data_IF_520556062472
#
_entry.id   IF_520556062472
#
_cell.length_a   1.000
_cell.length_b   1.000
_cell.length_c   1.000
_cell.angle_alpha   90.00
_cell.angle_beta   90.00
_cell.angle_gamma   90.00
#
_symmetry.space_group_name_H-M   'P 1'
#
loop_
_entity.id
_entity.type
_entity.pdbx_description
1 polymer ?
#
# COMPACT_ATOMS: atom_id res chain seq x y z
N UNK A 1 47.18 -17.50 16.87
CA UNK A 1 46.13 -17.43 16.30
C UNK A 1 45.20 -17.05 16.31
N UNK A 2 44.91 -15.89 15.78
CA UNK A 2 43.68 -15.32 15.54
C UNK A 2 42.33 -15.73 14.68
N UNK A 3 41.57 -16.42 15.68
CA UNK A 3 40.17 -16.89 14.89
C UNK A 3 39.62 -15.87 14.11
N UNK A 4 39.52 -15.69 12.77
CA UNK A 4 38.69 -14.42 12.44
C UNK A 4 37.06 -14.85 12.26
N UNK A 5 35.99 -14.63 13.00
CA UNK A 5 34.42 -15.02 13.00
C UNK A 5 34.27 -14.69 11.31
N UNK A 6 34.08 -15.40 10.55
CA UNK A 6 33.52 -14.90 9.20
C UNK A 6 31.74 -14.15 9.69
N UNK A 7 31.60 -13.23 9.50
CA UNK A 7 30.19 -12.94 9.99
C UNK A 7 29.58 -13.60 9.30
N UNK A 8 28.38 -14.37 9.84
CA UNK A 8 27.46 -15.14 8.98
C UNK A 8 26.64 -14.52 8.49
N UNK A 9 26.59 -14.31 6.89
CA UNK A 9 25.51 -13.58 6.25
C UNK A 9 23.93 -13.88 6.07
N UNK A 10 23.24 -14.70 7.17
CA UNK A 10 22.27 -15.38 7.06
C UNK A 10 21.48 -14.94 8.30
N UNK A 11 21.16 -13.02 7.81
CA UNK A 11 20.49 -12.48 8.75
C UNK A 11 19.13 -12.74 7.89
N UNK A 12 17.96 -12.64 8.35
CA UNK A 12 16.75 -13.05 7.49
C UNK A 12 15.92 -11.88 6.90
N UNK A 13 15.93 -12.05 5.90
CA UNK A 13 15.22 -10.69 4.89
C UNK A 13 13.88 -10.83 5.04
N UNK A 14 13.36 -9.61 5.24
CA UNK A 14 11.69 -9.40 5.20
C UNK A 14 11.00 -8.54 3.90
N UNK A 15 10.08 -8.73 3.59
CA UNK A 15 9.59 -7.77 2.40
C UNK A 15 8.97 -6.31 3.49
N UNK A 16 9.50 -5.65 3.42
CA UNK A 16 8.88 -4.77 3.77
C UNK A 16 8.23 -3.42 3.23
N UNK A 17 7.27 -2.49 3.47
CA UNK A 17 6.66 -1.04 2.86
C UNK A 17 6.03 -0.66 4.41
N UNK A 18 6.05 0.53 3.62
CA UNK A 18 5.38 1.55 4.32
C UNK A 18 4.09 2.00 3.94
N UNK A 19 2.93 2.03 5.46
CA UNK A 19 1.63 2.45 4.48
C UNK A 19 0.72 3.08 6.33
N UNK A 20 -0.24 3.82 5.86
CA UNK A 20 -1.37 4.36 6.48
C UNK A 20 -2.27 2.91 6.16
N UNK A 21 -2.72 2.73 7.75
CA UNK A 21 -3.71 1.54 7.68
C UNK A 21 -5.46 2.48 7.57
N UNK A 22 -6.58 1.64 7.38
CA UNK A 22 -8.10 1.75 6.79
C UNK A 22 -8.18 2.10 7.78
N UNK A 23 -9.34 3.25 8.05
CA UNK A 23 -10.62 3.13 8.95
C UNK A 23 -11.46 2.30 9.14
N UNK A 24 -12.38 2.05 10.19
CA UNK A 24 -13.53 1.21 9.87
C UNK A 24 -14.67 1.60 8.54
N UNK A 25 -14.78 2.56 8.62
CA UNK A 25 -15.60 3.85 7.82
C UNK A 25 -15.07 3.36 6.16
N UNK A 26 -14.10 3.35 5.86
CA UNK A 26 -13.80 3.14 4.33
C UNK A 26 -13.18 1.91 4.46
N UNK A 27 -13.76 0.52 5.55
CA UNK A 27 -13.10 -1.03 5.24
C UNK A 27 -14.72 -1.18 4.57
N UNK A 28 -15.62 -0.57 5.77
CA UNK A 28 -17.13 -0.78 5.04
C UNK A 28 -17.35 -0.42 4.24
N UNK A 29 -17.18 0.66 3.90
CA UNK A 29 -17.97 1.13 2.03
C UNK A 29 -17.14 0.28 1.06
N UNK A 30 -15.74 -0.30 1.61
CA UNK A 30 -14.89 -0.77 0.33
C UNK A 30 -15.88 -2.17 -0.04
N UNK A 31 -16.55 -2.79 1.08
CA UNK A 31 -17.16 -4.25 0.95
C UNK A 31 -17.96 -4.28 -0.20
N UNK A 32 -18.92 -3.70 -0.61
CA UNK A 32 -19.77 -3.98 -1.76
C UNK A 32 -19.24 -3.80 -3.14
N UNK A 33 -17.99 -3.28 -3.50
CA UNK A 33 -16.92 -2.98 -4.45
C UNK A 33 -16.31 -4.01 -4.56
N UNK A 34 -15.74 -4.79 -3.54
CA UNK A 34 -15.01 -5.91 -3.51
C UNK A 34 -15.79 -7.45 -3.74
N UNK A 35 -16.59 -7.07 -3.23
CA UNK A 35 -17.46 -8.44 -3.42
C UNK A 35 -18.15 -8.57 -5.06
N UNK A 36 -18.49 -7.47 -5.53
CA UNK A 36 -19.01 -7.48 -7.41
C UNK A 36 -17.53 -7.89 -7.58
N UNK A 37 -16.53 -7.43 -7.24
CA UNK A 37 -14.80 -8.00 -8.20
C UNK A 37 -14.66 -9.07 -7.98
N UNK A 38 -15.38 -9.92 -7.11
CA UNK A 38 -15.06 -11.59 -6.64
C UNK A 38 -15.79 -12.06 -6.91
N UNK A 39 -17.08 -12.02 -7.79
CA UNK A 39 -17.59 -12.71 -9.13
C UNK A 39 -17.10 -13.47 -9.90
N UNK A 40 -17.49 -14.57 -9.71
CA UNK A 40 -16.39 -15.86 -10.27
C UNK A 40 -15.68 -15.30 -11.99
N UNK A 41 -14.51 -14.28 -11.39
CA UNK A 41 -13.34 -13.76 -12.92
C UNK A 41 -12.38 -14.39 -12.63
N UNK A 42 -11.85 -16.04 -13.26
CA UNK A 42 -10.36 -16.55 -12.68
C UNK A 42 -9.62 -15.65 -12.66
N UNK A 43 -9.25 -14.80 -13.64
CA UNK A 43 -8.17 -13.89 -13.94
C UNK A 43 -7.97 -12.56 -12.98
N UNK A 44 -9.17 -12.02 -12.37
CA UNK A 44 -9.68 -11.09 -10.89
C UNK A 44 -9.07 -11.84 -9.76
N UNK A 45 -8.18 -11.01 -9.12
CA UNK A 45 -8.10 -11.35 -7.69
C UNK A 45 -8.27 -10.39 -6.48
N UNK A 46 -9.63 -10.13 -5.66
CA UNK A 46 -9.71 -9.41 -5.13
C UNK A 46 -8.74 -9.25 -4.33
N UNK A 47 -8.54 -8.20 -3.21
CA UNK A 47 -7.46 -7.69 -2.44
C UNK A 47 -8.84 -8.09 -1.01
N UNK A 48 -8.61 -8.90 0.04
CA UNK A 48 -8.96 -9.37 1.06
C UNK A 48 -9.51 -7.44 1.96
N UNK A 49 -10.33 -7.18 2.48
CA UNK A 49 -10.32 -6.04 2.98
C UNK A 49 -9.51 -5.85 4.45
N UNK A 50 -9.19 -6.89 5.24
CA UNK A 50 -7.92 -6.75 6.23
C UNK A 50 -6.34 -6.36 5.45
N UNK A 51 -6.50 -6.97 4.19
CA UNK A 51 -5.18 -6.40 3.41
C UNK A 51 -5.03 -5.53 2.70
N UNK A 52 -5.64 -4.12 2.78
CA UNK A 52 -6.06 -3.06 2.35
C UNK A 52 -5.28 -2.12 3.08
N UNK A 53 -4.13 -1.13 2.46
CA UNK A 53 -3.83 -0.73 3.47
C UNK A 53 -3.91 0.78 2.12
N UNK A 54 -3.00 1.74 2.57
CA UNK A 54 -2.64 3.19 1.77
C UNK A 54 -1.03 3.12 1.61
N UNK A 55 -0.31 2.56 1.03
CA UNK A 55 0.93 2.27 0.45
C UNK A 55 1.64 3.33 0.48
N UNK A 56 2.26 3.71 0.96
CA UNK A 56 3.11 5.29 0.76
C UNK A 56 4.66 4.70 -0.01
N UNK A 57 5.89 3.78 0.69
CA UNK A 57 6.62 2.63 0.08
C UNK A 57 7.09 1.87 -0.05
N UNK A 58 7.11 0.93 -0.78
CA UNK A 58 7.70 0.00 -1.14
C UNK A 58 9.04 -0.42 -1.11
N UNK A 59 9.73 -1.03 0.33
CA UNK A 59 10.79 -0.92 0.56
C UNK A 59 11.83 -2.40 0.08
N UNK A 60 11.08 -4.03 -0.13
CA UNK A 60 11.49 -4.95 -0.65
C UNK A 60 11.82 -5.67 0.32
N UNK A 61 12.75 -6.58 -0.29
CA UNK A 61 13.55 -7.57 0.72
C UNK A 61 14.46 -6.52 1.72
N UNK A 62 14.64 -6.67 2.81
CA UNK A 62 14.99 -5.91 3.92
C UNK A 62 15.92 -7.02 4.83
N UNK A 63 17.11 -6.69 5.06
CA UNK A 63 17.95 -7.21 6.59
C UNK A 63 16.79 -6.93 8.03
N UNK A 64 16.59 -8.20 8.32
CA UNK A 64 15.23 -7.87 9.79
C UNK A 64 16.59 -6.92 10.80
N UNK A 65 17.76 -6.96 10.86
CA UNK A 65 18.66 -5.90 11.63
C UNK A 65 18.21 -4.76 11.84
N UNK A 66 17.96 -3.92 9.91
CA UNK A 66 17.71 -2.62 10.09
C UNK A 66 16.25 -1.97 9.97
N UNK A 67 15.81 -2.77 10.27
CA UNK A 67 14.03 -2.19 10.87
C UNK A 67 14.09 -1.18 12.46
N UNK A 68 14.87 -1.07 12.94
CA UNK A 68 15.07 -0.12 13.98
C UNK A 68 15.93 0.84 13.32
N UNK A 69 16.93 0.98 12.58
CA UNK A 69 17.08 2.18 11.89
C UNK A 69 16.13 2.89 11.16
N UNK A 70 15.69 1.94 10.05
CA UNK A 70 14.40 2.50 9.07
C UNK A 70 13.04 3.35 10.73
N UNK A 71 13.27 2.67 11.12
CA UNK A 71 12.11 3.51 12.09
C UNK A 71 12.71 4.04 12.64
N UNK A 72 13.68 4.22 13.23
CA UNK A 72 14.06 5.63 13.39
C UNK A 72 13.61 6.81 12.63
N UNK A 73 14.52 6.88 11.30
CA UNK A 73 14.33 7.45 10.21
C UNK A 73 12.58 8.15 10.29
N UNK A 74 11.88 7.17 10.21
CA UNK A 74 10.59 7.44 10.04
C UNK A 74 9.79 8.12 10.60
N UNK A 75 10.10 7.84 12.05
CA UNK A 75 9.29 8.52 13.28
C UNK A 75 9.74 10.11 13.60
N UNK A 76 11.39 10.31 12.76
CA UNK A 76 11.62 11.67 12.91
C UNK A 76 11.15 12.77 11.72
N UNK A 77 10.74 11.94 10.19
CA UNK A 77 10.34 12.73 9.61
C UNK A 77 8.87 12.78 9.88
N UNK A 78 7.93 11.57 10.37
CA UNK A 78 6.44 12.29 11.17
C UNK A 78 6.25 13.20 11.82
N UNK A 79 7.26 13.67 12.75
CA UNK A 79 7.14 14.45 13.67
C UNK A 79 6.88 15.81 13.34
N UNK A 80 6.65 16.04 12.17
CA UNK A 80 6.61 17.51 11.19
C UNK A 80 5.20 17.74 10.78
N UNK A 81 4.38 16.25 11.20
CA UNK A 81 2.80 16.50 10.38
C UNK A 81 2.05 16.21 11.05
N UNK A 82 1.18 17.34 11.49
CA UNK A 82 -0.02 17.03 12.22
C UNK A 82 -1.21 15.89 11.83
N UNK A 83 -2.06 15.43 12.48
CA UNK A 83 -3.02 14.51 11.95
C UNK A 83 -3.93 15.59 10.23
N UNK A 84 -4.16 14.69 9.68
CA UNK A 84 -4.79 15.19 8.94
C UNK A 84 -6.12 14.15 8.22
N UNK A 85 -7.04 14.49 6.65
CA UNK A 85 -7.72 13.46 6.18
C UNK A 85 -7.81 13.52 4.93
N UNK A 86 -8.00 12.55 4.01
CA UNK A 86 -8.08 12.44 2.52
C UNK A 86 -9.36 11.36 2.21
N UNK A 87 -9.84 11.84 1.12
CA UNK A 87 -10.97 11.36 0.55
C UNK A 87 -10.97 10.47 -0.36
N UNK A 88 -11.17 8.44 0.26
CA UNK A 88 -11.37 7.63 -0.62
C UNK A 88 -12.64 8.11 -1.88
N UNK A 89 -12.30 8.25 -3.02
CA UNK A 89 -13.10 8.37 -3.65
C UNK A 89 -12.75 7.83 -5.38
N UNK A 90 -14.29 7.35 -6.14
CA UNK A 90 -13.27 7.04 -7.40
C UNK A 90 -12.47 5.66 -7.62
N UNK A 91 -12.65 5.02 -8.87
CA UNK A 91 -12.04 3.48 -9.05
C UNK A 91 -11.43 3.90 -10.63
N UNK A 92 -10.34 3.27 -10.35
CA UNK A 92 -9.23 3.36 -12.42
C UNK A 92 -8.38 1.98 -11.99
N UNK A 93 -7.59 2.08 -12.91
CA UNK A 93 -6.98 0.58 -12.98
C UNK A 93 -4.99 1.46 -13.39
N UNK A 94 -4.40 0.70 -13.44
CA UNK A 94 -3.16 0.48 -13.50
C UNK A 94 -3.11 -0.77 -14.57
N UNK A 95 -1.94 -0.40 -15.61
CA UNK A 95 -1.82 1.15 -15.98
C UNK A 95 -2.68 1.60 -16.84
N UNK A 96 -4.13 0.93 -17.46
CA UNK A 96 -5.14 1.20 -17.45
C UNK A 96 -6.36 0.83 -17.33
N UNK A 97 -7.39 1.21 -17.92
CA UNK A 97 -8.74 0.12 -17.66
C UNK A 97 -8.62 -0.77 -18.78
N UNK A 98 -7.95 -0.02 -20.23
CA UNK A 98 -7.93 -1.04 -21.08
C UNK A 98 -6.95 -1.94 -20.96
N UNK A 99 -6.51 -2.08 -20.55
CA UNK A 99 -5.21 -3.01 -20.33
C UNK A 99 -4.90 -3.21 -18.38
N UNK A 100 -6.02 -3.46 -17.92
CA UNK A 100 -5.72 -3.38 -16.67
C UNK A 100 -4.59 -4.71 -15.43
N UNK A 101 -4.00 -4.07 -14.89
CA UNK A 101 -3.12 -4.98 -14.03
C UNK A 101 -3.40 -5.09 -12.14
N UNK A 102 -3.82 -3.82 -12.20
CA UNK A 102 -4.00 -2.90 -10.82
C UNK A 102 -5.44 -1.91 -10.88
N UNK A 103 -6.35 -2.84 -10.09
CA UNK A 103 -8.26 -2.39 -9.74
C UNK A 103 -7.44 -1.49 -8.58
N UNK A 104 -7.89 -0.01 -8.69
CA UNK A 104 -7.74 0.50 -7.44
C UNK A 104 -8.30 1.42 -6.93
N UNK A 105 -8.92 1.73 -5.66
CA UNK A 105 -9.90 3.16 -5.78
C UNK A 105 -8.97 4.11 -5.00
N UNK A 106 -9.27 5.59 -5.56
CA UNK A 106 -8.23 6.51 -5.73
C UNK A 106 -8.63 7.85 -4.28
N UNK A 107 -7.57 8.35 -4.54
CA UNK A 107 -7.35 9.49 -3.27
C UNK A 107 -7.24 10.42 -3.47
N UNK A 108 -8.28 11.35 -3.12
CA UNK A 108 -8.55 12.86 -2.96
C UNK A 108 -8.71 13.80 -1.75
N UNK A 109 -9.57 15.12 -2.42
CA UNK A 109 -9.53 15.54 -0.78
C UNK A 109 -8.94 16.38 -0.92
N UNK A 110 -8.68 17.69 -0.36
CA UNK A 110 -7.78 19.02 0.14
C UNK A 110 -6.43 18.78 0.85
N UNK A 111 -6.50 17.60 1.52
CA UNK A 111 -5.27 17.31 2.31
C UNK A 111 -4.77 15.74 1.22
N UNK A 112 -5.05 16.06 -0.41
CA UNK A 112 -4.56 14.99 -0.73
C UNK A 112 -2.40 15.63 -1.12
N UNK A 113 -2.41 16.58 -1.05
CA UNK A 113 -1.09 17.72 -0.91
C UNK A 113 -0.06 17.37 0.54
N UNK A 114 -1.07 17.14 1.29
CA UNK A 114 -0.21 17.23 2.79
C UNK A 114 0.72 15.30 2.69
N UNK A 115 -0.46 14.04 2.10
CA UNK A 115 -0.16 12.92 2.23
C UNK A 115 0.84 12.81 0.81
N UNK A 116 1.53 13.57 0.16
CA UNK A 116 2.69 14.06 -0.86
C UNK A 116 3.31 13.85 -0.50
N UNK A 117 3.72 15.69 0.75
CA UNK A 117 4.46 15.46 1.40
C UNK A 117 4.85 14.94 2.45
N UNK A 118 3.73 14.17 2.84
CA UNK A 118 4.42 12.87 4.28
C UNK A 118 5.11 12.08 3.04
N UNK A 119 4.41 11.33 2.30
CA UNK A 119 5.77 10.13 1.54
C UNK A 119 6.43 10.82 0.86
N UNK A 120 6.91 12.32 0.73
CA UNK A 120 8.29 12.91 0.09
C UNK A 120 8.90 12.84 1.55
N UNK A 121 8.61 12.93 2.49
CA UNK A 121 8.99 13.45 3.88
C UNK A 121 10.09 11.82 4.16
N UNK A 122 9.29 11.30 4.11
CA UNK A 122 9.34 9.63 4.70
C UNK A 122 10.68 9.33 3.65
N UNK A 123 10.38 9.50 2.21
CA UNK A 123 11.21 9.08 1.34
C UNK A 123 12.72 9.12 1.62
N UNK A 124 13.38 10.29 2.14
CA UNK A 124 14.83 10.85 2.15
C UNK A 124 15.47 9.96 3.73
N UNK A 125 14.82 9.56 4.52
CA UNK A 125 15.43 8.48 5.35
C UNK A 125 15.46 7.19 4.91
N UNK A 126 14.37 6.66 4.10
CA UNK A 126 14.54 5.64 3.32
C UNK A 126 15.59 5.14 2.87
N UNK A 127 15.81 5.88 1.80
CA UNK A 127 17.06 6.36 0.99
C UNK A 127 18.06 6.60 1.61
N UNK A 128 18.62 7.19 2.48
CA UNK A 128 19.51 7.51 3.32
C UNK A 128 19.97 6.37 4.12
N UNK A 129 19.27 5.43 4.54
CA UNK A 129 19.33 4.00 4.72
C UNK A 129 19.71 2.89 3.52
N UNK A 130 19.73 3.56 2.35
CA UNK A 130 20.20 2.62 1.12
C UNK A 130 19.05 1.85 1.19
N UNK A 131 17.51 1.89 1.32
CA UNK A 131 16.51 1.57 0.09
C UNK A 131 16.70 1.96 -0.92
N UNK A 132 16.32 1.41 -2.02
CA UNK A 132 16.23 1.41 -3.40
C UNK A 132 14.43 1.99 -3.32
N UNK A 133 14.15 3.11 -3.26
CA UNK A 133 12.68 3.51 -3.60
C UNK A 133 12.54 3.78 -5.14
N UNK A 134 10.57 3.63 -5.58
CA UNK A 134 10.77 3.38 -6.73
C UNK A 134 10.66 5.02 -7.08
N UNK A 135 11.39 5.33 -8.01
CA UNK A 135 11.37 6.40 -9.04
C UNK A 135 10.33 7.30 -10.04
N UNK A 136 9.14 6.50 -9.98
CA UNK A 136 7.59 6.61 -10.47
C UNK A 136 6.94 7.96 -9.78
N UNK A 137 6.13 9.00 -10.01
CA UNK A 137 5.21 10.10 -9.55
C UNK A 137 4.41 8.97 -8.87
N UNK A 138 4.65 9.20 -7.29
CA UNK A 138 3.68 8.50 -6.44
C UNK A 138 2.09 8.61 -6.71
N UNK A 139 1.20 8.16 -7.38
CA UNK A 139 -0.13 8.10 -7.19
C UNK A 139 -1.03 7.00 -5.68
N UNK A 140 -1.07 8.13 -5.08
CA UNK A 140 -1.99 7.56 -3.88
C UNK A 140 -3.15 6.65 -4.13
N UNK A 141 -3.31 5.34 -4.04
CA UNK A 141 -4.27 4.37 -3.79
C UNK A 141 -4.58 3.29 -3.41
N UNK A 142 -5.59 2.83 -3.35
CA UNK A 142 -6.10 1.50 -2.01
C UNK A 142 -5.90 0.29 -3.20
N UNK A 143 -5.73 -0.36 -3.42
CA UNK A 143 -5.48 -1.92 -4.29
C UNK A 143 -6.52 -2.51 -3.90
N UNK A 144 -7.80 -2.68 -4.76
CA UNK A 144 -8.79 -3.43 -4.24
C UNK A 144 -8.75 -4.80 -5.67
N UNK A 145 -8.01 -5.04 -6.22
CA UNK A 145 -7.78 -6.21 -7.11
C UNK A 145 -6.80 -6.28 -8.21
N UNK A 146 -6.00 -7.33 -8.24
CA UNK A 146 -4.89 -7.71 -9.17
C UNK A 146 -5.35 -8.42 -10.09
N UNK A 147 -5.18 -7.97 -11.28
CA UNK A 147 -5.49 -8.80 -12.81
C UNK A 147 -4.70 -9.69 -13.52
N UNK A 148 -4.72 -11.07 -13.62
CA UNK A 148 -3.85 -11.88 -13.73
C UNK A 148 -3.45 -11.61 -15.46
N UNK A 149 -2.55 -11.88 -15.92
CA UNK A 149 -2.02 -11.94 -17.29
C UNK A 149 -2.95 -12.98 -18.06
N UNK A 150 -3.37 -12.48 -19.33
CA UNK A 150 -4.20 -13.32 -20.26
C UNK A 150 -5.72 -13.36 -19.68
N UNK A 151 -6.08 -12.05 -18.96
CA UNK A 151 -7.70 -11.83 -19.33
C UNK A 151 -8.13 -11.22 -20.69
N UNK A 152 -9.11 -12.06 -20.84
CA UNK A 152 -9.81 -12.21 -22.26
C UNK A 152 -10.54 -10.76 -22.48
N UNK A 153 -11.30 -10.60 -23.51
CA UNK A 153 -12.39 -9.37 -23.59
C UNK A 153 -13.75 -9.41 -22.91
N UNK A 154 -13.85 -11.12 -22.20
CA UNK A 154 -15.39 -11.08 -21.20
C UNK A 154 -14.71 -10.14 -19.96
N UNK A 155 -14.06 -10.89 -19.27
CA UNK A 155 -13.26 -9.98 -18.09
C UNK A 155 -13.03 -8.35 -18.30
N UNK A 156 -12.22 -8.03 -19.52
CA UNK A 156 -12.16 -6.69 -19.29
C UNK A 156 -13.47 -5.89 -19.27
N UNK A 157 -14.48 -5.94 -20.02
CA UNK A 157 -15.80 -5.71 -20.09
C UNK A 157 -16.42 -5.71 -18.86
N UNK A 158 -15.83 -6.76 -17.80
CA UNK A 158 -17.43 -6.65 -16.78
C UNK A 158 -15.97 -6.13 -15.68
N UNK A 159 -14.65 -5.37 -15.72
CA UNK A 159 -14.20 -4.67 -15.38
C UNK A 159 -14.37 -3.37 -15.44
N UNK A 160 -14.83 -3.07 -17.13
CA UNK A 160 -14.77 -1.61 -17.22
C UNK A 160 -16.91 -0.97 -16.97
N UNK A 161 -17.25 -2.13 -16.99
CA UNK A 161 -18.46 -1.71 -16.65
C UNK A 161 -19.08 -1.97 -14.59
N UNK A 162 -18.04 -2.52 -14.06
CA UNK A 162 -17.55 -1.97 -12.94
C UNK A 162 -17.13 -1.13 -12.67
N UNK A 163 -16.32 -0.64 -13.16
CA UNK A 163 -15.59 1.01 -12.96
C UNK A 163 -16.44 1.74 -13.53
N UNK A 164 -17.77 1.95 -14.32
CA UNK A 164 -18.25 2.62 -14.54
C UNK A 164 -19.21 2.72 -13.49
N UNK A 165 -20.39 1.81 -12.98
CA UNK A 165 -20.68 1.90 -11.82
C UNK A 165 -20.07 2.61 -10.76
N UNK A 166 -18.66 2.34 -10.18
CA UNK A 166 -17.97 2.95 -9.25
C UNK A 166 -16.91 4.56 -9.64
N UNK A 167 -17.57 4.45 -10.61
CA UNK A 167 -16.46 5.80 -11.34
C UNK A 167 -16.83 7.20 -10.09
N UNK A 168 -17.92 7.30 -9.77
CA UNK A 168 -18.36 8.26 -8.80
C UNK A 168 -18.38 8.12 -7.34
N UNK A 169 -17.91 6.83 -7.06
CA UNK A 169 -18.26 6.04 -5.78
C UNK A 169 -17.05 6.58 -4.54
N UNK A 170 -17.55 7.11 -3.45
CA UNK A 170 -17.50 7.59 -2.34
C UNK A 170 -17.27 6.65 -1.36
N UNK A 171 -16.06 6.10 -0.83
CA UNK A 171 -15.96 5.15 -0.23
C UNK A 171 -15.51 5.48 1.13
N UNK A 172 -15.75 7.27 1.50
CA UNK A 172 -15.68 8.07 2.95
C UNK A 172 -13.95 8.75 3.23
N UNK A 173 -14.03 8.77 4.54
CA UNK A 173 -12.52 10.15 4.86
C UNK A 173 -12.24 8.87 5.54
N UNK A 174 -10.46 9.02 5.25
CA UNK A 174 -9.49 8.09 5.65
C UNK A 174 -8.76 9.24 6.44
N UNK A 175 -8.91 8.99 7.79
CA UNK A 175 -7.90 9.66 8.42
C UNK A 175 -6.43 9.38 8.83
N UNK A 176 -5.61 10.53 9.07
CA UNK A 176 -3.93 9.96 8.56
C UNK A 176 -3.67 10.29 9.98
N UNK A 177 -3.45 9.46 11.21
CA UNK A 177 -3.45 9.88 12.21
C UNK A 177 -1.85 9.06 12.38
N UNK A 178 -1.02 7.82 11.48
CA UNK A 178 -0.16 7.13 11.54
C UNK A 178 0.29 6.72 10.07
N UNK A 179 1.32 6.32 10.34
CA UNK A 179 2.21 5.71 9.21
C UNK A 179 2.97 4.01 10.18
N UNK A 180 2.95 2.99 9.25
CA UNK A 180 2.99 1.96 9.73
C UNK A 180 4.14 1.47 8.86
N UNK A 181 5.37 1.11 9.56
CA UNK A 181 6.35 -0.39 9.02
C UNK A 181 5.61 -1.69 9.19
N UNK A 182 5.22 -1.72 7.72
CA UNK A 182 4.90 -2.91 7.53
C UNK A 182 5.35 -4.50 7.32
N UNK A 183 5.53 -5.46 7.76
CA UNK A 183 5.81 -6.98 6.84
C UNK A 183 5.21 -7.57 6.32
N UNK A 184 5.51 -7.65 4.87
CA UNK A 184 4.32 -8.85 3.79
C UNK A 184 4.93 -9.95 4.19
N UNK A 185 4.46 -11.37 4.90
CA UNK A 185 4.66 -12.46 4.41
C UNK A 185 4.24 -13.13 3.28
N UNK A 186 4.60 -13.42 2.05
CA UNK A 186 3.77 -13.64 0.73
C UNK A 186 3.87 -14.94 0.64
N UNK A 187 4.71 -15.75 1.68
CA UNK A 187 4.80 -17.19 1.35
C UNK A 187 3.16 -18.26 2.81
N UNK A 188 2.93 -17.33 3.44
CA UNK A 188 1.55 -17.46 4.17
C UNK A 188 0.60 -17.74 2.94
N UNK A 189 -0.86 -18.40 3.34
CA UNK A 189 -1.16 -18.77 2.35
C UNK A 189 -2.94 -18.64 3.53
N UNK A 190 -3.56 -17.37 3.12
CA UNK A 190 -3.56 -16.15 2.32
C UNK A 190 -2.31 -15.60 3.08
N UNK A 191 -1.80 -14.27 2.10
CA UNK A 191 -0.33 -13.90 2.25
C UNK A 191 -0.71 -12.73 3.78
N UNK A 192 -0.06 -12.60 4.35
CA UNK A 192 -0.17 -12.05 6.21
C UNK A 192 0.35 -10.64 5.99
N UNK A 193 -0.19 -10.03 6.93
CA UNK A 193 0.40 -8.04 6.85
C UNK A 193 1.03 -7.74 8.55
N UNK A 194 1.82 -7.58 8.77
CA UNK A 194 2.19 -7.61 9.98
C UNK A 194 2.86 -5.67 10.42
N UNK A 195 2.09 -5.48 11.60
CA UNK A 195 2.67 -4.01 11.41
C UNK A 195 3.82 -4.47 12.80
N UNK A 196 4.75 -3.70 11.98
CA UNK A 196 6.12 -3.86 12.59
C UNK A 196 6.48 -3.03 13.81
N UNK A 197 5.96 -1.61 13.12
CA UNK A 197 5.97 -0.32 14.12
C UNK A 197 5.15 0.46 13.75
N UNK A 198 4.57 1.33 14.67
CA UNK A 198 3.45 2.51 14.50
C UNK A 198 4.46 3.93 14.67
N UNK A 199 4.09 5.20 13.84
CA UNK A 199 4.56 6.12 13.90
C UNK A 199 3.43 7.33 13.98
N UNK A 200 2.80 7.45 14.78
CA UNK A 200 1.93 9.03 15.14
C UNK A 200 2.11 9.74 14.71
N UNK A 201 1.41 10.76 14.09
CA UNK A 201 1.68 12.23 13.75
C UNK A 201 0.98 12.79 14.99
N UNK A 202 1.48 14.00 14.59
CA UNK A 202 1.32 14.81 16.17
C UNK A 202 -0.13 15.96 15.67
#
# INVERSE_FOLDING_TARGET
>A
MSSSAVPSSDQPRWRLFVAAPLSAVVREALTAPLEELATPHPKVNPSRLDAIHLTLHFLGNVESRRVADLGRGLRDAVRRFGRFEVTVSGVGAFPSMVKPRIIWAGITGPDRSRLLALQAATAAPLAGAGIALDDRPYAPHLTLARVRPGAGRPERRQLASWAERWADGRFGVLPIDAIQLMRSDLAARPPRYTALESFPLQ
#
